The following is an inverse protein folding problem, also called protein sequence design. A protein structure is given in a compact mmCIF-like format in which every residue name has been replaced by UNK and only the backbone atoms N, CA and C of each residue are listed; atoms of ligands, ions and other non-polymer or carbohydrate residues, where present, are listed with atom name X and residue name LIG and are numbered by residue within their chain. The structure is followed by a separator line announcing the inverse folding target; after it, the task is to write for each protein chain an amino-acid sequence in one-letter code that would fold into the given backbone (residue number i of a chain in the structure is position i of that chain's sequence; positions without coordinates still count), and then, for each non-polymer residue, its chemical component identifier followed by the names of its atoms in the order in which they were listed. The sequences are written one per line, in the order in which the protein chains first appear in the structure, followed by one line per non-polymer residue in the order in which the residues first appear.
data_IF_665784572077
#
_entry.id   IF_665784572077
#
_cell.length_a   1.000
_cell.length_b   1.000
_cell.length_c   1.000
_cell.angle_alpha   90.00
_cell.angle_beta   90.00
_cell.angle_gamma   90.00
#
_symmetry.space_group_name_H-M   'P 1'
#
loop_
_entity.id
_entity.type
_entity.pdbx_description
1 polymer ?
#
# COMPACT_ATOMS: atom_id res chain seq x y z
N UNK A 1 -7.15 4.82 -6.87
CA UNK A 1 -6.34 4.69 -6.40
C UNK A 1 -4.64 3.99 -6.53
N UNK A 2 -3.58 4.51 -6.17
CA UNK A 2 -2.39 3.46 -6.41
C UNK A 2 -1.72 3.29 -5.49
N UNK A 3 -0.78 2.35 -5.31
CA UNK A 3 0.03 2.07 -4.65
C UNK A 3 1.45 1.81 -5.01
N UNK A 4 2.56 2.54 -4.19
CA UNK A 4 3.91 2.35 -5.02
C UNK A 4 4.74 1.68 -4.37
N UNK A 5 5.59 0.24 -4.86
CA UNK A 5 5.65 -0.46 -3.93
C UNK A 5 7.53 -0.41 -4.45
N UNK A 6 8.55 0.34 -3.89
CA UNK A 6 9.75 0.59 -3.83
C UNK A 6 10.70 0.39 -3.49
N UNK A 7 11.77 -0.61 -4.43
CA UNK A 7 12.67 -1.37 -3.48
C UNK A 7 13.83 -0.53 -2.74
N UNK A 8 14.45 -0.94 -2.17
CA UNK A 8 15.39 -0.87 -1.10
C UNK A 8 16.43 -1.68 -1.20
N UNK A 9 17.65 -1.22 -0.59
CA UNK A 9 18.50 -1.97 0.12
C UNK A 9 18.20 -1.48 1.42
N UNK A 10 19.19 -2.85 1.94
CA UNK A 10 18.61 -2.86 3.60
C UNK A 10 19.88 -2.87 4.60
N UNK A 11 19.46 -0.95 4.35
CA UNK A 11 20.84 -0.36 5.08
C UNK A 11 20.23 1.16 6.12
N UNK A 12 21.12 1.51 7.13
CA UNK A 12 20.62 2.73 7.65
C UNK A 12 20.49 4.23 6.26
N UNK A 13 19.26 4.57 6.63
CA UNK A 13 19.59 5.64 5.76
C UNK A 13 18.42 5.84 4.36
N UNK A 14 18.16 4.49 3.74
CA UNK A 14 17.55 4.28 2.77
C UNK A 14 15.86 4.61 2.83
N UNK A 15 15.05 4.34 3.50
CA UNK A 15 13.70 5.00 3.68
C UNK A 15 13.80 6.51 4.12
N UNK A 16 14.81 7.10 4.67
CA UNK A 16 14.95 8.49 4.91
C UNK A 16 15.37 9.17 3.49
N UNK A 17 16.07 8.11 2.78
CA UNK A 17 16.59 8.83 1.44
C UNK A 17 15.36 9.39 0.42
N UNK A 18 14.60 8.32 0.50
CA UNK A 18 13.25 7.99 -0.37
C UNK A 18 11.88 8.70 0.00
N UNK A 19 11.68 8.57 1.14
CA UNK A 19 11.16 9.83 2.23
C UNK A 19 11.30 11.36 1.96
N UNK A 20 12.41 12.02 2.13
CA UNK A 20 13.06 12.95 1.93
C UNK A 20 12.92 13.45 0.32
N UNK A 21 12.82 12.74 -0.77
CA UNK A 21 13.05 13.21 -1.72
C UNK A 21 11.56 13.40 -2.66
N UNK A 22 10.33 12.59 -1.60
CA UNK A 22 8.79 12.30 -1.82
C UNK A 22 8.16 13.78 -1.12
N UNK A 23 9.10 14.14 0.27
CA UNK A 23 9.08 15.36 0.77
C UNK A 23 8.98 16.70 0.34
N UNK A 24 10.27 16.53 -0.26
CA UNK A 24 10.92 17.82 -0.59
C UNK A 24 9.81 18.15 -2.13
N UNK A 25 9.35 17.58 -2.53
CA UNK A 25 8.32 18.13 -3.94
C UNK A 25 6.86 18.56 -3.52
N UNK A 26 6.54 18.50 -2.06
CA UNK A 26 5.35 18.89 -1.20
C UNK A 26 4.12 17.88 -1.60
N UNK A 27 5.37 16.32 -1.73
CA UNK A 27 4.23 15.53 -1.72
C UNK A 27 4.38 14.48 -0.49
N UNK A 28 3.06 14.48 0.14
CA UNK A 28 2.38 13.88 1.29
C UNK A 28 2.12 12.08 1.54
N UNK A 29 2.76 11.62 2.16
CA UNK A 29 2.52 10.14 2.15
C UNK A 29 1.07 10.24 3.46
N UNK A 30 0.36 9.33 2.84
CA UNK A 30 -0.80 9.14 3.21
C UNK A 30 -0.69 8.08 4.04
N UNK A 31 -0.07 7.00 3.69
CA UNK A 31 0.55 5.67 4.44
C UNK A 31 1.48 5.08 3.79
N UNK A 32 2.26 4.12 4.57
CA UNK A 32 3.19 3.31 4.10
C UNK A 32 3.67 2.05 4.74
N UNK A 33 4.15 0.94 4.74
CA UNK A 33 4.51 0.40 4.98
C UNK A 33 5.91 -0.59 4.25
N UNK A 34 7.00 0.10 5.24
CA UNK A 34 8.85 -0.35 4.85
C UNK A 34 8.73 -2.09 5.58
N UNK A 35 9.57 -3.03 4.93
CA UNK A 35 10.11 -3.90 5.14
C UNK A 35 11.45 -3.84 4.63
N UNK A 36 12.19 -4.48 5.63
CA UNK A 36 13.91 -5.03 5.72
C UNK A 36 14.25 -6.23 5.23
N UNK A 37 15.59 -6.31 5.07
CA UNK A 37 16.29 -7.77 5.13
C UNK A 37 16.53 -8.21 3.74
N UNK A 38 16.06 -9.60 3.32
CA UNK A 38 16.54 -10.08 1.85
C UNK A 38 15.61 -9.60 0.85
N UNK A 39 14.19 -8.45 1.58
CA UNK A 39 13.21 -7.91 0.46
C UNK A 39 13.16 -6.93 0.59
N UNK A 40 13.87 -6.02 1.05
CA UNK A 40 13.80 -4.38 1.77
C UNK A 40 13.02 -3.83 0.64
N UNK A 41 11.93 -2.85 0.96
CA UNK A 41 11.18 -2.62 0.26
C UNK A 41 9.88 -1.35 1.00
N UNK A 42 9.62 -0.46 0.63
CA UNK A 42 8.84 0.37 0.99
C UNK A 42 7.56 0.75 0.20
N UNK A 43 6.12 0.34 0.45
CA UNK A 43 4.80 0.25 -0.14
C UNK A 43 4.50 1.78 0.02
N UNK A 44 4.27 2.84 -0.39
CA UNK A 44 3.49 3.99 0.10
C UNK A 44 2.40 4.52 -1.26
N UNK A 45 1.62 4.98 -0.21
CA UNK A 45 0.40 5.92 -0.72
C UNK A 45 0.51 7.21 -0.68
N UNK A 46 0.23 8.02 -1.52
CA UNK A 46 0.94 9.40 -1.53
C UNK A 46 -0.51 10.20 -1.86
N UNK A 47 -0.66 11.65 -2.29
CA UNK A 47 -1.80 12.44 -2.16
C UNK A 47 -1.41 13.31 -4.13
N UNK A 48 -0.25 12.64 -4.43
CA UNK A 48 0.33 13.00 -6.11
C UNK A 48 0.71 12.13 -5.97
N UNK A 49 -0.12 11.37 -7.27
CA UNK A 49 0.34 9.91 -7.61
C UNK A 49 1.52 10.23 -8.77
N UNK A 50 0.98 11.26 -9.50
CA UNK A 50 1.73 11.51 -10.81
C UNK A 50 3.35 12.27 -10.71
N UNK A 51 3.49 13.02 -9.82
CA UNK A 51 4.61 13.35 -8.91
C UNK A 51 5.18 12.55 -8.34
N UNK A 52 4.98 11.55 -7.36
CA UNK A 52 5.80 10.47 -6.67
C UNK A 52 6.13 9.83 -8.15
N UNK A 53 5.62 9.21 -9.11
CA UNK A 53 6.13 8.31 -10.34
C UNK A 53 7.79 9.31 -11.00
N UNK A 54 7.28 10.37 -11.08
CA UNK A 54 8.51 10.97 -11.22
C UNK A 54 9.52 11.11 -10.23
N UNK A 55 9.53 11.59 -9.47
CA UNK A 55 10.52 11.37 -7.94
C UNK A 55 11.28 10.10 -8.31
N UNK A 56 10.61 9.16 -8.11
CA UNK A 56 10.64 7.92 -7.78
C UNK A 56 11.94 7.24 -9.35
N UNK A 57 10.82 8.05 -10.75
CA UNK A 57 11.98 7.53 -11.69
C UNK A 57 13.34 8.48 -11.76
N UNK A 58 13.26 9.70 -11.28
CA UNK A 58 14.60 10.69 -10.75
C UNK A 58 15.82 10.28 -10.13
N UNK A 59 15.36 9.49 -9.31
CA UNK A 59 15.72 8.67 -8.25
C UNK A 59 16.70 7.42 -8.60
N UNK A 60 16.56 7.29 -9.88
CA UNK A 60 16.58 5.82 -10.78
C UNK A 60 16.05 4.61 -9.51
N UNK A 61 14.90 4.74 -8.68
CA UNK A 61 15.06 3.32 -8.16
C UNK A 61 13.89 2.91 -8.81
N UNK A 62 13.87 1.62 -8.70
CA UNK A 62 12.86 0.29 -9.24
C UNK A 62 11.77 0.45 -8.55
N UNK A 63 10.72 0.90 -9.15
CA UNK A 63 9.21 0.11 -8.87
C UNK A 63 8.47 -0.26 -9.40
N UNK A 64 7.30 -0.47 -8.46
CA UNK A 64 5.80 -0.80 -9.10
C UNK A 64 5.31 -0.31 -8.72
N UNK A 65 3.97 0.06 -9.44
CA UNK A 65 2.52 0.74 -9.64
C UNK A 65 1.92 -0.39 -9.55
N UNK A 66 0.64 -0.83 -8.75
CA UNK A 66 -0.54 -1.42 -8.47
C UNK A 66 -1.74 -0.26 -8.19
N UNK A 67 -2.63 -0.61 -8.66
CA UNK A 67 -3.89 -0.65 -8.35
C UNK A 67 -4.56 -0.26 -6.34
N UNK A 68 -4.76 0.46 -5.98
CA UNK A 68 -4.94 0.10 -4.80
C UNK A 68 -6.49 0.09 -4.69
N UNK A 69 -6.92 -0.45 -3.81
CA UNK A 69 -8.30 -0.93 -3.03
C UNK A 69 -8.36 -0.36 -1.52
N UNK A 70 -8.87 0.84 -1.06
CA UNK A 70 -9.33 1.02 0.25
C UNK A 70 -10.85 0.90 0.46
N UNK A 71 -11.12 -0.24 1.77
CA UNK A 71 -12.43 -0.45 2.42
C UNK A 71 -11.84 -0.09 3.79
N UNK A 72 -13.10 -0.51 4.45
CA UNK A 72 -13.14 -0.46 5.98
C UNK A 72 -13.75 -1.37 6.16
N UNK A 73 -13.14 -1.67 7.59
CA UNK A 73 -13.14 -3.12 8.11
C UNK A 73 -14.00 -2.60 9.78
N UNK A 74 -14.74 -3.48 10.59
CA UNK A 74 -14.77 -3.31 11.60
C UNK A 74 -13.64 -3.90 12.59
N UNK A 75 -13.45 -2.89 13.05
CA UNK A 75 -11.83 -3.10 14.77
C UNK A 75 -12.61 -4.12 15.61
N UNK A 76 -12.53 -5.34 15.58
CA UNK A 76 -12.69 -6.35 16.17
C UNK A 76 -12.53 -7.74 15.85
N UNK A 77 -11.56 -8.17 16.59
CA UNK A 77 -11.31 -9.45 16.43
C UNK A 77 -11.65 -10.47 14.91
N UNK A 78 -11.26 -10.73 14.17
CA UNK A 78 -11.77 -11.78 13.24
C UNK A 78 -12.65 -10.93 11.54
N UNK A 79 -12.33 -9.49 11.67
CA UNK A 79 -13.09 -8.48 11.07
C UNK A 79 -11.97 -9.23 9.24
N UNK A 80 -9.99 -9.25 9.87
CA UNK A 80 -9.82 -9.14 8.55
C UNK A 80 -9.36 -10.69 8.16
N UNK A 81 -9.93 -11.43 8.97
CA UNK A 81 -9.60 -12.92 8.64
C UNK A 81 -11.31 -12.94 7.63
N UNK A 82 -12.26 -12.53 7.95
CA UNK A 82 -13.34 -12.40 7.61
C UNK A 82 -13.49 -12.10 5.79
N UNK A 83 -12.66 -10.91 6.00
CA UNK A 83 -12.44 -10.50 4.43
C UNK A 83 -11.53 -10.97 3.45
N UNK A 84 -10.40 -11.25 4.26
CA UNK A 84 -9.91 -12.72 3.55
C UNK A 84 -10.16 -14.01 3.39
N UNK A 85 -11.25 -14.64 3.93
CA UNK A 85 -11.63 -15.85 3.43
C UNK A 85 -12.39 -15.24 2.72
N UNK A 86 -13.27 -14.20 2.70
CA UNK A 86 -14.10 -13.83 0.91
C UNK A 86 -13.45 -14.04 -0.04
N UNK A 87 -12.39 -13.40 -0.44
CA UNK A 87 -11.70 -13.18 -1.40
C UNK A 87 -10.67 -14.98 -1.46
N UNK A 88 -10.49 -15.66 -0.52
CA UNK A 88 -10.23 -16.53 -0.38
C UNK A 88 -10.57 -17.80 -1.89
N UNK A 89 -11.79 -17.43 -1.01
CA UNK A 89 -13.10 -18.43 -1.48
C UNK A 89 -13.27 -18.49 -2.83
N UNK A 90 -12.76 -16.71 -3.43
CA UNK A 90 -13.31 -16.53 -5.15
C UNK A 90 -11.97 -17.15 -5.69
N UNK A 91 -10.67 -17.18 -5.27
CA UNK A 91 -9.69 -17.32 -5.71
C UNK A 91 -8.68 -16.17 -6.04
N UNK A 92 -9.16 -15.08 -5.19
CA UNK A 92 -8.19 -14.09 -5.02
C UNK A 92 -6.90 -14.17 -4.51
N UNK A 93 -5.94 -13.43 -4.91
CA UNK A 93 -4.89 -13.69 -4.01
C UNK A 93 -4.29 -11.72 -3.75
N UNK A 94 -4.65 -11.87 -2.48
CA UNK A 94 -3.59 -10.17 -1.74
C UNK A 94 -2.21 -10.19 -2.05
N UNK A 95 -1.96 -8.98 -2.50
CA UNK A 95 -1.01 -8.90 -2.39
C UNK A 95 0.05 -8.14 -1.31
N UNK A 96 -0.77 -6.92 -1.40
CA UNK A 96 -0.29 -6.07 -0.57
C UNK A 96 -1.87 -5.84 1.08
N UNK A 97 -1.51 -5.85 2.16
CA UNK A 97 -2.30 -5.02 2.56
C UNK A 97 -1.85 -4.67 3.84
N UNK A 98 -2.69 -3.58 3.93
CA UNK A 98 -1.95 -2.28 5.69
C UNK A 98 -3.16 -1.58 5.83
N UNK A 99 -2.93 -1.36 7.18
CA UNK A 99 -4.11 -0.19 7.94
C UNK A 99 -3.39 1.61 7.60
N UNK A 100 -4.61 2.07 6.88
CA UNK A 100 -4.23 3.04 6.94
C UNK A 100 -4.61 4.02 7.67
N UNK A 101 -5.85 3.60 8.25
CA UNK A 101 -6.08 4.82 10.01
C UNK A 101 -6.88 3.59 10.41
N UNK A 102 -6.53 3.89 11.55
CA UNK A 102 -7.42 3.08 13.15
C UNK A 102 -8.33 4.07 14.05
N UNK A 103 -9.39 3.66 13.85
CA UNK A 103 -10.35 3.88 15.09
C UNK A 103 -10.88 3.03 16.00
N UNK A 104 -11.93 3.69 16.75
CA UNK A 104 -12.14 2.87 18.23
C UNK A 104 -12.84 1.52 17.36
N UNK A 105 -13.88 1.82 16.25
CA UNK A 105 -14.82 1.07 15.81
C UNK A 105 -14.55 0.29 14.44
N UNK A 106 -13.91 0.75 14.03
CA UNK A 106 -13.64 0.66 12.51
C UNK A 106 -11.86 0.92 11.95
N UNK A 107 -11.77 0.37 11.03
CA UNK A 107 -10.00 0.85 10.60
C UNK A 107 -10.51 0.57 8.82
N UNK A 108 -9.77 1.87 8.45
CA UNK A 108 -9.28 2.19 6.93
C UNK A 108 -7.88 1.19 6.46
N UNK A 109 -8.69 0.20 5.32
CA UNK A 109 -7.63 -0.39 5.14
C UNK A 109 -7.32 -0.57 3.38
N UNK A 110 -6.28 -0.75 3.30
CA UNK A 110 -5.37 -0.75 1.64
C UNK A 110 -4.82 -2.31 1.64
N UNK A 111 -5.60 -2.25 0.09
CA UNK A 111 -5.37 -3.67 -0.18
C UNK A 111 -5.12 -3.78 -1.85
N UNK A 112 -3.95 -4.64 -2.46
CA UNK A 112 -4.09 -4.89 -3.50
C UNK A 112 -3.93 -5.95 -4.30
N UNK A 113 -4.37 -6.48 -5.21
CA UNK A 113 -5.11 -7.65 -5.35
C UNK A 113 -4.43 -8.23 -6.79
N UNK A 114 -4.43 -9.60 -7.29
CA UNK A 114 -4.49 -10.30 -8.64
C UNK A 114 -5.49 -10.02 -9.18
N UNK A 115 -6.63 -9.21 -9.35
CA UNK A 115 -7.55 -8.95 -9.27
C UNK A 115 -9.06 -8.24 -8.98
N UNK A 116 -8.50 -6.78 -9.27
CA UNK A 116 -8.70 -6.00 -8.35
C UNK A 116 -10.39 -5.58 -9.02
N UNK A 117 -10.73 -5.71 -10.55
CA UNK A 117 -11.96 -5.58 -10.59
C UNK A 117 -12.93 -6.75 -9.94
N UNK A 118 -12.72 -7.64 -9.41
CA UNK A 118 -13.37 -8.72 -8.85
C UNK A 118 -13.48 -8.16 -7.07
N UNK A 119 -12.39 -7.96 -6.92
CA UNK A 119 -12.10 -7.58 -5.64
C UNK A 119 -13.04 -6.55 -4.84
N UNK A 120 -13.26 -5.83 -6.15
CA UNK A 120 -14.36 -4.51 -5.25
C UNK A 120 -15.46 -5.10 -5.91
N UNK A 121 -16.00 -5.96 -6.57
CA UNK A 121 -17.46 -6.42 -6.87
C UNK A 121 -17.46 -7.39 -5.06
N UNK A 122 -16.94 -8.45 -4.78
CA UNK A 122 -16.93 -8.61 -3.46
C UNK A 122 -16.90 -8.26 -2.35
N UNK A 123 -16.65 -6.93 -2.38
CA UNK A 123 -16.53 -6.64 -0.98
C UNK A 123 -17.54 -4.62 -1.25
N UNK A 124 -18.19 -5.09 -2.15
CA UNK A 124 -19.38 -4.09 -2.39
C UNK A 124 -19.27 -2.68 -2.65
N UNK A 125 -17.82 -2.76 -3.33
CA UNK A 125 -17.46 -0.58 -3.45
C UNK A 125 -17.05 -0.82 -4.98
#
# INVERSE_FOLDING_TARGET
MQEFNVSLTDKPGELATVASAVGDQGINILGCVGMGRSTASVTMVTDDEEATAKVLKDMGRDFEVNELILTTLSNKPGALAEMATRLSDEGINIISFYIMKMEMDAADVALTTDNPSKTKEILGI
#
